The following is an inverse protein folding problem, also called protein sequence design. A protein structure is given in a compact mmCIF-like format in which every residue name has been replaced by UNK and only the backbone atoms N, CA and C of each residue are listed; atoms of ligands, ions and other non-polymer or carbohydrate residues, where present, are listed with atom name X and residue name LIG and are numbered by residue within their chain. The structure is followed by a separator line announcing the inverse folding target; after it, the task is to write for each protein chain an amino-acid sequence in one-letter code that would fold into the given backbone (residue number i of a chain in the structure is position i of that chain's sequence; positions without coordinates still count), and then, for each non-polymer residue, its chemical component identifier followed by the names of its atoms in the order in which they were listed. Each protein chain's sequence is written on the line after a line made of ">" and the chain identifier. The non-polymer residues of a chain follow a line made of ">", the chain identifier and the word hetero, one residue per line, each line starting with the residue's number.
data_IF_311519185848
#
_entry.id   IF_311519185848
#
_cell.length_a   1.000
_cell.length_b   1.000
_cell.length_c   1.000
_cell.angle_alpha   90.00
_cell.angle_beta   90.00
_cell.angle_gamma   90.00
#
_symmetry.space_group_name_H-M   'P 1'
#
loop_
_entity.id
_entity.type
_entity.pdbx_description
1 polymer ?
#
# COMPACT_ATOMS: atom_id res chain seq x y z
N UNK A 1 32.88 -36.98 37.74
CA UNK A 1 34.17 -36.43 38.95
C UNK A 1 33.28 -35.20 38.99
N UNK A 2 33.05 -34.62 40.30
CA UNK A 2 33.13 -33.61 40.66
C UNK A 2 31.73 -32.37 40.23
N UNK A 3 31.27 -31.94 40.56
CA UNK A 3 30.72 -31.57 41.87
C UNK A 3 31.05 -30.30 42.90
N UNK A 4 29.77 -29.03 42.95
CA UNK A 4 29.92 -27.54 43.26
C UNK A 4 28.81 -27.37 42.95
N UNK A 5 27.33 -26.80 42.81
CA UNK A 5 26.99 -26.29 44.51
C UNK A 5 27.15 -24.93 45.08
N UNK A 6 26.38 -24.03 44.81
CA UNK A 6 26.02 -23.00 45.64
C UNK A 6 24.61 -22.33 45.29
N UNK A 7 24.39 -22.94 46.58
CA UNK A 7 23.67 -21.98 47.49
C UNK A 7 22.26 -20.73 47.19
N UNK A 8 21.13 -20.44 47.17
CA UNK A 8 20.93 -20.46 48.30
C UNK A 8 20.18 -18.89 48.89
N UNK A 9 19.12 -18.79 48.28
CA UNK A 9 18.85 -16.96 48.77
C UNK A 9 17.09 -17.30 48.78
N UNK A 10 16.85 -17.64 50.08
CA UNK A 10 15.06 -17.43 50.62
C UNK A 10 14.37 -16.30 50.52
N UNK A 11 14.00 -15.53 50.09
CA UNK A 11 13.26 -14.56 50.72
C UNK A 11 12.01 -14.79 51.62
N UNK A 12 11.82 -14.50 52.39
CA UNK A 12 11.07 -14.86 53.69
C UNK A 12 9.82 -13.67 53.19
N UNK A 13 8.61 -13.63 53.07
CA UNK A 13 7.21 -13.80 53.16
C UNK A 13 7.27 -12.49 54.72
N UNK A 14 7.21 -11.81 54.49
CA UNK A 14 6.80 -10.58 55.95
C UNK A 14 5.26 -10.36 55.65
N UNK A 15 4.54 -10.49 56.36
CA UNK A 15 2.60 -9.92 56.14
C UNK A 15 3.13 -8.32 56.89
N UNK A 16 2.99 -7.41 56.36
CA UNK A 16 2.50 -6.02 56.90
C UNK A 16 0.99 -6.10 57.43
N UNK A 17 0.78 -5.78 58.57
CA UNK A 17 -0.06 -5.57 59.08
C UNK A 17 -1.03 -4.63 58.70
N UNK A 18 -2.40 -4.77 58.07
CA UNK A 18 -3.09 -3.06 58.58
C UNK A 18 -3.34 -2.15 59.42
N UNK A 19 -3.10 -1.01 58.56
CA UNK A 19 -3.60 0.24 58.69
C UNK A 19 -4.65 0.52 58.35
N UNK A 20 -6.20 0.63 59.14
CA UNK A 20 -7.40 0.68 59.10
C UNK A 20 -7.49 2.03 58.10
N UNK A 21 -8.27 1.58 56.82
CA UNK A 21 -8.45 2.55 55.84
C UNK A 21 -9.85 3.00 56.16
N UNK A 22 -10.21 3.92 57.16
CA UNK A 22 -11.68 4.18 57.65
C UNK A 22 -12.22 3.93 55.94
N UNK A 23 -13.27 3.25 55.99
CA UNK A 23 -14.21 3.79 54.96
C UNK A 23 -14.94 5.56 55.16
N UNK A 24 -14.24 6.50 54.74
CA UNK A 24 -15.22 7.50 54.84
C UNK A 24 -16.39 7.31 53.39
N UNK A 25 -17.13 7.09 53.59
CA UNK A 25 -18.67 6.84 52.85
C UNK A 25 -19.15 8.34 52.83
N UNK A 26 -18.48 8.96 51.74
CA UNK A 26 -18.97 9.99 51.08
C UNK A 26 -19.85 9.73 50.63
N UNK A 27 -20.92 10.79 50.71
CA UNK A 27 -22.59 10.05 50.12
C UNK A 27 -22.65 9.38 48.59
N UNK A 28 -22.91 8.57 48.72
CA UNK A 28 -23.79 8.34 47.29
C UNK A 28 -25.40 8.81 47.67
N UNK A 29 -25.42 10.16 46.47
CA UNK A 29 -26.14 10.87 46.33
C UNK A 29 -27.01 10.12 45.96
N UNK A 30 -28.14 9.55 46.41
CA UNK A 30 -29.20 8.74 46.00
C UNK A 30 -29.55 9.74 44.50
N UNK A 31 -29.34 9.46 43.53
CA UNK A 31 -29.84 10.03 42.09
C UNK A 31 -31.28 9.35 42.36
N UNK A 32 -32.30 10.63 42.39
CA UNK A 32 -33.24 10.46 42.46
C UNK A 32 -34.02 10.70 41.05
N UNK A 33 -34.44 9.44 40.46
CA UNK A 33 -34.84 9.45 39.14
C UNK A 33 -35.97 10.57 38.96
N UNK A 34 -36.78 10.24 39.80
CA UNK A 34 -37.82 11.36 39.71
C UNK A 34 -38.06 12.63 39.33
N UNK A 35 -36.33 13.18 39.36
CA UNK A 35 -36.57 14.53 39.35
C UNK A 35 -36.35 15.34 37.91
N UNK A 36 -35.45 14.37 37.45
CA UNK A 36 -34.63 14.41 35.57
C UNK A 36 -36.42 14.93 34.82
N UNK A 37 -35.98 16.05 34.22
CA UNK A 37 -37.05 16.68 33.39
C UNK A 37 -36.88 15.94 32.02
N UNK A 38 -38.07 15.39 31.84
CA UNK A 38 -38.21 14.19 30.79
C UNK A 38 -37.32 15.00 29.14
N UNK A 39 -37.13 16.59 29.23
CA UNK A 39 -36.23 17.04 27.96
C UNK A 39 -35.17 16.41 28.73
N UNK A 40 -34.10 16.36 29.51
CA UNK A 40 -32.87 16.00 30.01
C UNK A 40 -32.42 14.48 29.56
N UNK A 41 -33.50 13.41 29.67
CA UNK A 41 -33.19 12.38 29.57
C UNK A 41 -33.04 12.22 27.97
N UNK A 42 -33.98 13.22 27.22
CA UNK A 42 -33.87 13.14 25.49
C UNK A 42 -32.72 13.79 24.89
N UNK A 43 -32.13 14.46 25.91
CA UNK A 43 -30.70 15.40 25.09
C UNK A 43 -29.60 14.53 25.41
N UNK A 44 -29.39 13.40 26.08
CA UNK A 44 -28.39 12.39 26.78
C UNK A 44 -28.68 11.09 26.01
N UNK A 45 -30.05 10.85 25.46
CA UNK A 45 -30.37 9.84 24.26
C UNK A 45 -29.93 9.92 23.15
N UNK A 46 -30.35 11.68 22.67
CA UNK A 46 -28.90 12.22 21.20
C UNK A 46 -27.76 12.11 21.22
N UNK A 47 -27.20 12.01 22.28
CA UNK A 47 -26.00 12.38 22.22
C UNK A 47 -24.91 11.27 22.33
N UNK A 48 -25.79 10.20 22.58
CA UNK A 48 -25.08 8.79 22.48
C UNK A 48 -25.25 8.48 20.76
N UNK A 49 -26.67 8.68 19.86
CA UNK A 49 -26.52 8.50 18.24
C UNK A 49 -25.28 9.03 17.48
N UNK A 50 -24.84 10.44 17.87
CA UNK A 50 -24.28 10.93 17.01
C UNK A 50 -22.72 10.22 17.11
N UNK A 51 -22.48 9.60 17.83
CA UNK A 51 -21.22 8.74 17.58
C UNK A 51 -21.00 7.61 17.40
N UNK A 52 -22.00 7.01 17.08
CA UNK A 52 -22.46 5.64 16.50
C UNK A 52 -22.58 5.28 15.27
N UNK A 53 -22.27 6.18 14.48
CA UNK A 53 -22.26 6.01 12.82
C UNK A 53 -20.79 5.46 12.44
N UNK A 54 -19.80 5.42 12.82
CA UNK A 54 -18.56 4.46 12.96
C UNK A 54 -18.74 3.38 12.93
N UNK A 55 -19.41 2.86 13.66
CA UNK A 55 -19.59 1.62 14.09
C UNK A 55 -20.61 0.46 13.24
N UNK A 56 -21.20 1.26 12.38
CA UNK A 56 -21.99 0.88 11.46
C UNK A 56 -21.66 0.23 10.30
N UNK A 57 -20.29 1.29 9.58
CA UNK A 57 -19.57 1.05 8.79
C UNK A 57 -19.29 0.15 8.19
N UNK A 58 -19.85 -1.08 7.66
CA UNK A 58 -19.34 -2.10 6.88
C UNK A 58 -17.47 -2.32 5.93
N UNK A 59 -16.88 -3.10 6.51
CA UNK A 59 -15.49 -3.04 5.30
C UNK A 59 -15.71 -2.79 4.09
N UNK A 60 -16.78 -3.06 3.42
CA UNK A 60 -17.20 -2.92 1.95
C UNK A 60 -17.47 -1.17 1.68
N UNK A 61 -18.28 -0.40 2.73
CA UNK A 61 -18.06 1.06 2.61
C UNK A 61 -16.95 1.71 3.08
N UNK A 62 -15.79 0.76 3.71
CA UNK A 62 -14.47 1.58 3.98
C UNK A 62 -13.53 1.54 2.77
N UNK A 63 -13.84 0.30 2.23
CA UNK A 63 -13.23 -0.11 0.59
C UNK A 63 -13.17 1.20 0.02
N UNK A 64 -14.89 1.55 -0.27
CA UNK A 64 -15.47 2.27 -1.19
C UNK A 64 -14.83 3.73 -0.86
N UNK A 65 -14.78 4.11 0.53
CA UNK A 65 -14.03 5.25 0.57
C UNK A 65 -12.70 5.56 0.74
N UNK A 66 -11.89 4.00 0.96
CA UNK A 66 -10.61 4.48 0.68
C UNK A 66 -10.22 4.48 -0.67
N UNK A 67 -10.85 3.84 -1.82
CA UNK A 67 -10.72 3.81 -3.36
C UNK A 67 -11.52 5.73 -3.97
N UNK A 68 -12.33 6.14 -2.98
CA UNK A 68 -12.93 7.29 -3.35
C UNK A 68 -11.59 8.46 -2.73
N UNK A 69 -10.54 7.97 -1.42
CA UNK A 69 -9.33 8.89 -1.37
C UNK A 69 -8.45 8.88 -1.93
N UNK A 70 -8.32 7.47 -2.96
CA UNK A 70 -6.99 7.61 -3.55
C UNK A 70 -7.18 8.33 -4.60
N UNK A 71 -8.32 8.53 -5.11
CA UNK A 71 -8.86 9.23 -6.43
C UNK A 71 -8.89 10.78 -6.04
N UNK A 72 -8.84 11.33 -4.84
CA UNK A 72 -8.89 12.67 -4.40
C UNK A 72 -7.52 13.11 -4.16
N UNK A 73 -6.28 11.78 -4.49
CA UNK A 73 -4.85 12.36 -3.64
C UNK A 73 -5.05 12.26 -2.30
N UNK A 74 -6.13 12.31 -1.34
CA UNK A 74 -6.01 12.05 -0.14
C UNK A 74 -5.56 10.55 0.94
N UNK A 75 -4.41 10.72 0.36
CA UNK A 75 -3.23 9.35 1.14
C UNK A 75 -3.48 9.41 2.32
N UNK A 76 -3.78 10.17 2.96
CA UNK A 76 -3.91 10.34 4.55
C UNK A 76 -5.37 9.63 4.80
N UNK A 77 -5.99 10.50 4.18
CA UNK A 77 -7.73 9.60 4.70
C UNK A 77 -7.80 7.94 4.32
N UNK A 78 -7.08 7.38 3.27
CA UNK A 78 -7.26 6.46 2.89
C UNK A 78 -6.53 5.65 3.66
N UNK A 79 -5.63 6.04 4.12
CA UNK A 79 -4.63 5.06 5.13
C UNK A 79 -5.72 4.94 6.92
N UNK A 80 -6.14 5.70 7.15
CA UNK A 80 -7.19 6.07 7.98
C UNK A 80 -8.16 5.02 7.90
N UNK A 81 -8.88 4.84 6.78
CA UNK A 81 -10.06 4.23 6.28
C UNK A 81 -9.87 2.73 6.57
N UNK A 82 -8.41 3.00 5.15
CA UNK A 82 -7.82 0.89 5.29
C UNK A 82 -7.47 0.48 6.53
N UNK A 83 -6.84 1.20 7.54
CA UNK A 83 -6.61 0.65 8.94
C UNK A 83 -8.02 0.47 9.50
N UNK A 84 -8.85 0.66 9.34
CA UNK A 84 -10.00 -0.05 9.64
C UNK A 84 -10.52 -0.87 9.32
N UNK A 85 -10.24 -0.90 7.96
CA UNK A 85 -10.83 -1.88 6.76
C UNK A 85 -10.33 -3.13 7.31
N UNK A 86 -8.63 -3.15 7.48
CA UNK A 86 -7.67 -4.17 7.78
C UNK A 86 -8.04 -4.64 9.48
N UNK A 87 -8.46 -3.94 9.91
CA UNK A 87 -8.82 -4.54 11.49
C UNK A 87 -10.01 -5.38 11.36
N UNK A 88 -11.22 -5.13 10.75
CA UNK A 88 -12.14 -5.64 10.48
C UNK A 88 -12.09 -6.96 9.48
N UNK A 89 -11.73 -6.78 8.52
CA UNK A 89 -11.22 -8.42 7.66
C UNK A 89 -10.03 -8.49 7.18
N UNK A 90 -8.59 -8.64 8.20
CA UNK A 90 -7.47 -8.62 8.25
C UNK A 90 -7.43 -9.49 6.30
N UNK A 91 -8.20 -10.44 5.97
CA UNK A 91 -7.95 -11.35 5.14
C UNK A 91 -8.87 -11.42 3.81
N UNK A 92 -9.87 -9.91 3.67
CA UNK A 92 -10.35 -9.42 2.54
C UNK A 92 -9.18 -9.22 1.44
N UNK A 93 -9.44 -10.06 0.64
CA UNK A 93 -8.29 -9.88 -0.41
C UNK A 93 -8.30 -7.86 -1.31
N UNK A 94 -9.62 -8.02 -1.68
CA UNK A 94 -9.66 -6.36 -1.62
C UNK A 94 -9.02 -5.26 -0.39
N UNK A 95 -8.66 -5.30 0.72
CA UNK A 95 -8.39 -4.89 1.57
C UNK A 95 -6.93 -4.83 1.13
N UNK A 96 -6.39 -5.80 1.19
CA UNK A 96 -5.04 -6.34 0.58
C UNK A 96 -4.08 -5.93 -0.54
N UNK A 97 -5.44 -5.71 -1.39
CA UNK A 97 -4.61 -4.63 -2.77
C UNK A 97 -4.50 -3.92 -2.26
N UNK A 98 -5.63 -2.57 -1.54
CA UNK A 98 -5.98 -1.54 -1.31
C UNK A 98 -4.53 -0.90 0.00
N UNK A 99 -3.86 -1.96 0.80
CA UNK A 99 -2.86 -1.92 1.39
C UNK A 99 -1.45 -1.95 0.07
N UNK A 100 -1.38 -2.60 -0.52
CA UNK A 100 -0.50 -3.04 -1.53
C UNK A 100 -0.05 -1.49 -2.37
N UNK A 101 -1.36 -1.19 -2.78
CA UNK A 101 -1.24 0.12 -3.62
C UNK A 101 -1.09 1.32 -1.93
N UNK A 102 -0.44 1.53 -1.13
CA UNK A 102 -0.65 2.25 -0.14
C UNK A 102 0.59 1.83 0.36
N UNK A 103 1.07 1.18 0.32
CA UNK A 103 2.56 0.24 0.15
C UNK A 103 3.45 1.19 -1.35
N UNK A 104 3.16 0.78 -2.15
CA UNK A 104 3.56 1.87 -3.04
C UNK A 104 3.61 2.99 -3.36
N UNK A 105 2.91 3.76 -2.85
CA UNK A 105 2.60 5.40 -3.19
C UNK A 105 3.73 5.60 -1.80
N UNK A 106 3.85 4.85 -0.73
CA UNK A 106 4.71 4.93 -0.37
C UNK A 106 6.42 4.68 -0.29
N UNK A 107 6.46 4.71 -1.47
CA UNK A 107 7.60 3.97 -2.24
C UNK A 107 7.95 2.35 -1.77
N UNK A 108 7.38 1.46 -0.84
CA UNK A 108 7.78 0.81 -0.29
C UNK A 108 7.80 -0.64 -1.28
N UNK A 109 8.47 -0.38 -2.08
CA UNK A 109 7.59 -2.01 -3.19
C UNK A 109 7.93 -3.17 -2.40
N UNK A 110 8.77 -3.68 -1.53
CA UNK A 110 8.86 -4.75 -0.53
C UNK A 110 7.64 -5.21 -0.12
N UNK A 111 7.10 -3.88 1.03
CA UNK A 111 5.79 -4.35 1.93
C UNK A 111 4.75 -4.40 0.76
N UNK A 112 4.79 -3.65 -0.49
CA UNK A 112 3.50 -3.80 -1.82
C UNK A 112 3.60 -5.10 -2.24
N UNK A 113 4.53 -5.67 -2.46
CA UNK A 113 4.72 -6.93 -2.95
C UNK A 113 4.16 -8.34 -2.39
N UNK A 114 4.51 -7.79 -0.90
CA UNK A 114 4.24 -8.66 0.39
C UNK A 114 2.40 -8.09 1.22
N UNK A 115 1.75 -7.38 0.45
CA UNK A 115 0.71 -7.16 0.68
C UNK A 115 0.13 -7.97 -0.68
N UNK A 116 0.62 -7.90 -1.70
CA UNK A 116 0.11 -8.64 -3.11
C UNK A 116 -0.08 -10.20 -3.19
N UNK A 117 1.01 -10.62 -2.48
CA UNK A 117 1.34 -12.15 -2.46
C UNK A 117 0.04 -12.55 -1.34
N UNK A 118 -0.54 -11.42 0.06
CA UNK A 118 -1.61 -11.91 0.60
C UNK A 118 -2.45 -11.77 -0.13
N UNK A 119 -2.50 -11.24 -0.72
CA UNK A 119 -3.87 -10.76 -1.75
C UNK A 119 -4.37 -11.82 -2.42
N UNK A 120 -3.58 -12.09 -3.24
CA UNK A 120 -3.56 -13.74 -4.11
C UNK A 120 -3.87 -15.11 -3.34
N UNK A 121 -3.64 -15.09 -2.36
CA UNK A 121 -3.47 -15.97 -1.47
C UNK A 121 -5.35 -16.14 -0.84
N UNK A 122 -5.41 -14.87 -0.31
CA UNK A 122 -7.00 -14.45 -0.41
C UNK A 122 -7.90 -14.90 -1.42
N UNK A 123 -7.17 -14.44 -2.74
CA UNK A 123 -8.21 -15.09 -3.96
C UNK A 123 -8.48 -13.69 -4.92
N UNK A 124 -7.82 -12.88 -4.43
CA UNK A 124 -7.44 -11.40 -5.52
C UNK A 124 -7.03 -12.09 -6.87
N UNK A 125 -8.29 -11.57 -7.71
CA UNK A 125 -7.57 -11.92 -8.81
C UNK A 125 -8.42 -10.77 -9.94
N UNK A 126 -7.98 -10.68 -11.32
CA UNK A 126 -8.86 -9.69 -12.47
C UNK A 126 -7.57 -8.19 -12.77
N UNK A 127 -8.24 -7.13 -13.13
CA UNK A 127 -7.58 -5.87 -13.64
C UNK A 127 -6.67 -5.43 -12.83
N UNK A 128 -7.26 -4.74 -11.56
CA UNK A 128 -7.10 -4.34 -10.40
C UNK A 128 -5.53 -5.01 -9.33
N UNK A 129 -5.88 -6.66 -9.52
CA UNK A 129 -4.68 -6.99 -8.95
C UNK A 129 -3.26 -6.58 -10.31
N UNK A 130 -3.64 -7.55 -11.75
CA UNK A 130 -2.70 -7.14 -12.67
C UNK A 130 -1.91 -6.03 -12.92
N UNK A 131 -3.03 -4.79 -12.78
CA UNK A 131 -2.21 -3.22 -13.10
C UNK A 131 -1.20 -2.91 -11.83
N UNK A 132 -1.75 -3.82 -10.11
CA UNK A 132 -0.84 -3.26 -9.33
C UNK A 132 0.32 -4.18 -9.49
N UNK A 133 0.12 -5.25 -9.68
CA UNK A 133 1.28 -6.28 -10.13
C UNK A 133 2.48 -5.74 -11.06
N UNK A 134 1.87 -4.89 -11.84
CA UNK A 134 3.08 -4.42 -13.34
C UNK A 134 3.70 -3.19 -12.58
N UNK A 135 3.01 -2.44 -11.72
CA UNK A 135 3.36 -1.33 -11.51
C UNK A 135 4.77 -1.60 -10.37
N UNK A 136 4.25 -2.32 -9.01
CA UNK A 136 5.07 -3.30 -8.19
C UNK A 136 6.17 -3.46 -8.90
N UNK A 137 6.03 -4.35 -9.78
CA UNK A 137 7.91 -4.91 -10.48
C UNK A 137 8.12 -3.99 -11.39
N UNK A 138 7.44 -3.21 -11.86
CA UNK A 138 8.19 -1.92 -12.43
C UNK A 138 9.20 -1.11 -11.75
N UNK A 139 8.40 -1.02 -10.41
CA UNK A 139 9.56 -0.27 -9.25
C UNK A 139 10.34 -0.87 -8.95
N UNK A 140 10.75 -2.28 -8.63
CA UNK A 140 11.37 -2.65 -7.82
C UNK A 140 11.83 -4.41 -8.95
N UNK A 141 11.05 -4.55 -9.61
CA UNK A 141 12.15 -5.67 -10.72
C UNK A 141 11.64 -5.74 -11.88
N UNK A 142 12.04 -4.67 -12.76
CA UNK A 142 11.41 -4.83 -13.98
C UNK A 142 11.99 -5.85 -15.07
N UNK A 143 12.99 -6.81 -14.71
CA UNK A 143 13.41 -7.58 -15.19
C UNK A 143 12.10 -8.75 -14.91
N UNK A 144 12.26 -8.62 -14.00
CA UNK A 144 10.77 -10.00 -13.37
C UNK A 144 9.31 -9.45 -14.40
N UNK A 145 8.77 -8.11 -14.53
CA UNK A 145 8.05 -7.63 -15.49
C UNK A 145 8.13 -7.94 -16.91
N UNK A 146 9.20 -8.00 -17.30
CA UNK A 146 9.57 -7.99 -18.38
C UNK A 146 9.16 -9.35 -19.16
N UNK A 147 9.76 -10.55 -18.45
CA UNK A 147 10.05 -11.67 -18.44
C UNK A 147 8.16 -12.14 -18.90
N UNK A 148 7.47 -11.74 -17.64
CA UNK A 148 6.09 -12.14 -17.21
C UNK A 148 5.15 -11.59 -18.60
N UNK A 149 5.51 -10.22 -19.09
CA UNK A 149 4.72 -10.07 -20.23
C UNK A 149 5.20 -10.41 -21.65
N UNK A 150 6.26 -10.61 -21.76
CA UNK A 150 7.09 -11.18 -23.12
C UNK A 150 6.49 -13.05 -22.48
N UNK A 151 6.34 -13.68 -21.43
CA UNK A 151 5.98 -15.13 -21.39
C UNK A 151 4.55 -15.22 -21.52
N UNK A 152 3.96 -13.83 -21.88
CA UNK A 152 2.14 -13.99 -21.54
C UNK A 152 1.31 -14.64 -20.11
N UNK A 153 2.24 -14.40 -19.60
CA UNK A 153 2.19 -14.40 -17.85
C UNK A 153 0.90 -13.28 -17.40
N UNK A 154 1.20 -12.21 -17.87
CA UNK A 154 0.74 -10.99 -17.59
C UNK A 154 0.20 -10.60 -19.03
N UNK A 155 -1.40 -10.41 -19.09
CA UNK A 155 -2.06 -9.98 -20.67
C UNK A 155 -1.97 -8.57 -20.33
N UNK A 156 -1.35 -7.62 -21.03
CA UNK A 156 -1.60 -6.30 -21.03
C UNK A 156 -1.75 -5.99 -22.61
N UNK A 157 -2.98 -5.41 -22.68
CA UNK A 157 -3.28 -5.06 -24.18
C UNK A 157 -2.83 -3.94 -24.67
N UNK A 158 -2.63 -3.68 -25.90
CA UNK A 158 -1.99 -2.57 -26.62
C UNK A 158 -3.13 -1.54 -26.03
N UNK A 159 -2.45 -0.33 -26.50
CA UNK A 159 -0.93 0.32 -26.33
C UNK A 159 -0.07 0.02 -25.48
N UNK A 160 -0.60 0.02 -23.89
CA UNK A 160 -0.51 -0.36 -22.90
C UNK A 160 0.80 -1.47 -22.59
N UNK A 161 1.03 -2.67 -23.26
CA UNK A 161 2.02 -3.22 -23.32
C UNK A 161 2.77 -2.90 -23.86
N UNK A 162 3.21 -1.99 -24.93
CA UNK A 162 4.43 -1.54 -25.25
C UNK A 162 4.65 -0.28 -24.77
N UNK A 163 4.22 -0.14 -23.87
CA UNK A 163 4.72 1.33 -22.81
C UNK A 163 4.89 0.73 -21.76
N UNK A 164 4.55 -0.46 -20.87
CA UNK A 164 4.72 -0.62 -19.59
C UNK A 164 6.90 -1.56 -20.20
N UNK A 165 6.63 -2.52 -21.49
CA UNK A 165 7.66 -3.25 -21.91
C UNK A 165 8.88 -1.88 -22.14
N UNK A 166 8.42 -0.57 -23.06
CA UNK A 166 9.83 0.28 -22.97
C UNK A 166 10.11 0.81 -21.45
N UNK A 167 9.19 1.23 -20.43
CA UNK A 167 9.63 1.64 -19.30
C UNK A 167 10.37 0.31 -18.46
N UNK A 168 10.06 -0.47 -18.44
CA UNK A 168 10.66 -1.77 -17.90
C UNK A 168 12.52 -1.92 -18.53
N UNK A 169 12.62 -1.47 -20.18
CA UNK A 169 14.15 -1.64 -20.41
C UNK A 169 14.43 -0.14 -20.28
N UNK A 170 13.81 0.90 -19.75
CA UNK A 170 14.31 2.15 -19.42
C UNK A 170 15.10 1.63 -18.25
N UNK A 171 14.73 1.20 -17.47
CA UNK A 171 14.66 0.61 -15.79
C UNK A 171 15.94 -0.14 -16.09
N UNK A 172 16.16 -0.50 -16.61
CA UNK A 172 17.25 -1.80 -17.24
C UNK A 172 18.22 -1.53 -17.78
N UNK A 173 18.01 -0.20 -18.14
CA UNK A 173 19.62 0.88 -19.07
C UNK A 173 19.79 -0.07 -20.53
N UNK A 174 18.49 -0.10 -20.98
CA UNK A 174 18.55 -0.68 -22.83
C UNK A 174 17.65 0.19 -23.11
N UNK A 175 17.95 1.38 -23.14
CA UNK A 175 17.10 2.21 -24.20
C UNK A 175 17.05 2.26 -25.22
N UNK A 176 17.53 1.27 -26.49
CA UNK A 176 17.48 1.18 -27.41
C UNK A 176 16.32 0.38 -28.05
N UNK A 177 16.24 -0.64 -27.66
CA UNK A 177 15.20 -1.85 -27.36
C UNK A 177 13.67 -0.77 -26.53
N UNK A 178 13.62 -0.27 -26.03
CA UNK A 178 12.64 0.74 -25.57
C UNK A 178 12.00 1.72 -26.70
N UNK A 179 13.35 2.55 -27.39
CA UNK A 179 12.81 3.46 -28.10
C UNK A 179 12.15 2.50 -29.22
N UNK A 180 12.73 1.12 -30.32
CA UNK A 180 12.11 -0.10 -30.82
C UNK A 180 10.96 -0.57 -30.53
N UNK A 181 10.43 -0.90 -29.32
CA UNK A 181 9.35 -0.84 -29.01
C UNK A 181 8.26 -0.27 -28.95
N UNK A 182 8.32 1.55 -29.04
CA UNK A 182 7.39 2.30 -29.10
C UNK A 182 7.26 2.33 -30.11
N UNK A 183 8.20 2.38 -31.31
CA UNK A 183 7.64 2.77 -32.38
C UNK A 183 6.52 2.73 -33.41
N UNK A 184 5.90 1.31 -33.44
CA UNK A 184 4.87 1.36 -33.84
C UNK A 184 3.39 1.87 -32.90
N UNK A 185 4.04 2.31 -31.88
CA UNK A 185 2.67 2.83 -30.81
C UNK A 185 2.62 4.86 -31.16
N UNK A 186 3.90 4.60 -31.46
CA UNK A 186 4.11 6.42 -31.82
C UNK A 186 3.55 6.86 -33.17
N UNK A 187 4.41 5.83 -34.00
CA UNK A 187 3.68 6.13 -35.66
C UNK A 187 2.03 6.17 -35.41
N UNK A 188 1.13 5.20 -34.49
CA UNK A 188 -0.18 4.93 -34.28
C UNK A 188 -0.77 6.03 -33.98
N UNK A 189 -0.56 6.64 -33.03
CA UNK A 189 -1.09 7.40 -31.90
C UNK A 189 0.15 8.45 -31.36
N UNK A 190 0.58 9.54 -32.67
CA UNK A 190 1.83 10.72 -32.29
C UNK A 190 1.55 11.39 -30.78
N UNK A 191 0.74 11.70 -30.59
CA UNK A 191 -0.25 12.55 -29.39
C UNK A 191 -0.11 11.63 -28.03
N UNK A 192 -0.09 10.23 -28.25
CA UNK A 192 -0.18 9.34 -27.33
C UNK A 192 0.69 9.71 -25.65
N UNK A 193 0.49 10.79 -25.34
CA UNK A 193 1.44 11.49 -23.83
C UNK A 193 2.34 10.38 -23.05
N UNK A 194 1.85 9.39 -22.48
CA UNK A 194 2.62 7.95 -22.20
C UNK A 194 3.76 7.42 -22.85
N UNK A 195 3.23 7.36 -24.19
CA UNK A 195 4.65 6.35 -24.84
C UNK A 195 5.47 7.74 -25.29
N UNK A 196 4.98 9.16 -25.76
CA UNK A 196 5.83 9.76 -25.69
C UNK A 196 6.90 10.54 -24.46
N UNK A 197 6.12 10.18 -23.16
CA UNK A 197 7.36 10.89 -22.01
C UNK A 197 8.29 9.07 -22.05
N UNK A 198 7.47 7.59 -22.21
CA UNK A 198 8.27 6.48 -22.11
C UNK A 198 9.55 6.67 -23.35
N UNK A 199 9.53 7.52 -24.25
CA UNK A 199 10.12 7.35 -25.73
C UNK A 199 11.03 8.58 -25.36
N UNK A 200 10.92 9.71 -24.57
CA UNK A 200 11.89 10.75 -24.04
C UNK A 200 13.05 10.37 -23.35
N UNK A 201 11.98 9.41 -22.13
CA UNK A 201 13.15 8.92 -21.45
C UNK A 201 14.10 7.85 -21.90
N UNK A 202 14.00 7.15 -22.53
CA UNK A 202 14.91 6.21 -23.41
C UNK A 202 16.18 7.01 -24.38
N UNK A 203 15.73 8.44 -24.81
CA UNK A 203 16.48 9.28 -26.05
C UNK A 203 17.01 9.52 -24.34
N UNK A 204 16.73 10.33 -23.45
CA UNK A 204 17.56 10.50 -22.41
C UNK A 204 18.50 9.71 -21.37
N UNK A 205 18.22 8.40 -21.71
CA UNK A 205 19.28 7.45 -21.37
C UNK A 205 20.30 7.27 -22.09
N UNK A 206 19.91 7.06 -23.87
CA UNK A 206 20.48 6.76 -24.69
C UNK A 206 21.60 7.48 -24.80
N UNK A 207 21.86 8.97 -24.72
CA UNK A 207 22.83 10.00 -25.02
C UNK A 207 23.65 10.18 -23.27
N UNK A 208 23.31 9.68 -22.61
CA UNK A 208 24.21 9.38 -21.19
C UNK A 208 24.84 8.05 -21.12
N UNK A 209 24.57 7.48 -21.85
CA UNK A 209 25.40 6.07 -22.12
C UNK A 209 26.43 6.16 -23.32
N UNK A 210 26.00 7.50 -24.07
CA UNK A 210 27.26 7.43 -25.63
C UNK A 210 27.76 8.42 -24.44
N UNK A 211 27.91 9.28 -23.60
CA UNK A 211 28.56 10.02 -23.07
C UNK A 211 29.64 9.17 -22.07
N UNK A 212 29.29 8.16 -21.92
CA UNK A 212 29.98 7.53 -20.23
C UNK A 212 31.11 6.57 -21.50
N UNK A 213 30.85 6.53 -22.88
CA UNK A 213 31.03 5.50 -23.54
C UNK A 213 32.77 5.95 -24.15
N UNK A 214 33.50 5.30 -24.40
CA UNK A 214 35.54 5.90 -24.81
C UNK A 214 34.75 5.61 -26.89
N UNK A 215 34.90 7.33 -26.93
CA UNK A 215 35.06 7.26 -28.68
C UNK A 215 34.95 6.27 -29.48
N UNK A 216 35.43 5.31 -29.47
CA UNK A 216 35.64 4.02 -30.48
C UNK A 216 34.50 2.97 -30.14
N UNK A 217 33.48 3.19 -29.70
CA UNK A 217 32.66 2.31 -28.85
C UNK A 217 31.22 3.03 -29.00
N UNK A 218 31.30 4.38 -29.98
CA UNK A 218 29.99 5.21 -29.89
C UNK A 218 29.47 4.91 -31.26
N UNK A 219 28.59 3.46 -31.32
CA UNK A 219 27.93 2.85 -32.41
C UNK A 219 27.20 4.20 -33.26
N UNK A 220 27.58 4.63 -34.13
CA UNK A 220 27.10 5.39 -35.11
C UNK A 220 25.83 5.15 -35.45
N UNK A 221 24.95 6.11 -34.74
CA UNK A 221 23.72 6.19 -35.27
C UNK A 221 23.43 6.24 -36.62
N UNK A 222 22.63 5.57 -38.03
CA UNK A 222 23.26 6.62 -39.25
C UNK A 222 22.00 7.65 -39.39
N UNK A 223 22.60 8.58 -39.19
CA UNK A 223 21.80 9.56 -39.20
C UNK A 223 21.03 9.54 -40.27
N UNK A 224 19.20 9.74 -39.68
CA UNK A 224 18.55 9.69 -40.98
C UNK A 224 18.39 10.69 -41.84
N UNK A 225 18.29 10.39 -42.80
CA UNK A 225 18.52 11.65 -44.01
C UNK A 225 16.94 12.33 -44.23
#
# INVERSE_FOLDING_TARGET
>A
MRAGAHASGGGRFEPSANSAFENRAAGAGAINVTSLRPSAVCGLLLALVLTGCDSLTTTQQRIDRVRAAFTAGDTARAAIELRKAVQSEPNNPQVRLLLARLSLAASDSGGAQGQLDRAVKAGAKGPEFDDLQVQIWLASNPSRLLDAITRGTITVSEPDRSIDLAHAYNALGQPDRAIATLAAVLAAHPQLTTARLAHAQALLLQDATDEALPPSRRCSSPASA
#
